data_IF_137863301609
#
_entry.id   IF_137863301609
#
_cell.length_a   1.000
_cell.length_b   1.000
_cell.length_c   1.000
_cell.angle_alpha   90.00
_cell.angle_beta   90.00
_cell.angle_gamma   90.00
#
_symmetry.space_group_name_H-M   'P 1'
#
loop_
_entity.id
_entity.type
_entity.pdbx_description
1 polymer ?
#
# COMPACT_ATOMS: atom_id res chain seq x y z
N UNK A 1 -20.97 -12.57 10.38
CA UNK A 1 -22.22 -12.61 10.94
C UNK A 1 -22.93 -13.72 11.74
N UNK A 2 -22.78 -14.79 10.81
CA UNK A 2 -23.07 -15.97 11.27
C UNK A 2 -22.82 -16.64 12.99
N UNK A 3 -23.72 -17.44 13.42
CA UNK A 3 -22.78 -18.07 14.49
C UNK A 3 -22.14 -19.22 14.49
N UNK A 4 -20.96 -19.12 14.71
CA UNK A 4 -20.11 -20.16 14.79
C UNK A 4 -20.70 -21.57 14.86
N UNK A 5 -21.00 -21.95 15.77
CA UNK A 5 -21.51 -22.91 15.60
C UNK A 5 -22.12 -23.68 14.76
N UNK A 6 -22.88 -23.08 13.86
CA UNK A 6 -23.94 -23.26 12.76
C UNK A 6 -23.18 -23.17 12.02
N UNK A 7 -22.01 -22.81 11.57
CA UNK A 7 -20.72 -22.12 10.01
C UNK A 7 -20.09 -23.90 10.18
N UNK A 8 -19.52 -24.31 11.41
CA UNK A 8 -18.51 -24.92 11.63
C UNK A 8 -19.35 -26.22 11.60
N UNK A 9 -20.58 -26.18 11.97
CA UNK A 9 -21.60 -28.00 11.62
C UNK A 9 -21.76 -27.76 10.35
N UNK A 10 -21.44 -27.06 9.08
CA UNK A 10 -21.92 -26.83 7.32
C UNK A 10 -23.02 -26.38 7.59
N UNK A 11 -23.95 -25.69 8.41
CA UNK A 11 -25.09 -25.76 8.17
C UNK A 11 -25.83 -24.34 7.94
N UNK A 12 -24.38 -23.44 7.41
CA UNK A 12 -24.66 -22.04 6.84
C UNK A 12 -23.96 -22.23 5.32
N UNK A 13 -24.70 -21.90 4.06
CA UNK A 13 -24.45 -22.22 2.91
C UNK A 13 -24.35 -20.75 2.30
N UNK A 14 -25.55 -20.11 2.04
CA UNK A 14 -26.09 -18.68 1.03
C UNK A 14 -25.99 -18.10 1.86
N UNK A 15 -27.12 -18.08 3.26
CA UNK A 15 -27.67 -16.76 3.30
C UNK A 15 -27.35 -17.64 5.05
N UNK A 16 -26.51 -15.61 5.86
CA UNK A 16 -26.33 -15.66 7.20
C UNK A 16 -27.70 -16.40 8.32
N UNK A 17 -27.52 -17.50 9.46
CA UNK A 17 -28.30 -18.07 10.54
C UNK A 17 -27.61 -18.04 11.75
N UNK A 18 -28.72 -16.84 11.99
CA UNK A 18 -28.87 -16.53 13.83
C UNK A 18 -27.73 -15.91 13.80
N UNK A 19 -28.12 -14.65 13.68
CA UNK A 19 -27.27 -13.24 12.96
C UNK A 19 -26.46 -12.25 14.86
N UNK A 20 -25.30 -12.41 14.29
CA UNK A 20 -24.50 -12.13 15.74
C UNK A 20 -23.73 -11.80 15.53
N UNK A 21 -23.62 -10.04 16.32
CA UNK A 21 -22.71 -8.93 15.81
C UNK A 21 -21.69 -8.35 17.25
N UNK A 22 -21.14 -9.68 17.92
CA UNK A 22 -20.87 -9.65 19.22
C UNK A 22 -19.18 -9.10 18.59
N UNK A 23 -18.86 -9.76 17.54
CA UNK A 23 -17.60 -9.82 16.79
C UNK A 23 -17.18 -8.41 16.14
N UNK A 24 -17.98 -7.71 15.55
CA UNK A 24 -18.34 -6.52 15.46
C UNK A 24 -18.31 -5.26 16.60
N UNK A 25 -18.95 -5.44 17.44
CA UNK A 25 -18.87 -4.58 18.95
C UNK A 25 -17.58 -4.55 19.00
N UNK A 26 -16.85 -6.20 19.48
CA UNK A 26 -15.54 -6.23 20.11
C UNK A 26 -14.53 -5.40 19.69
N UNK A 27 -14.71 -5.75 18.33
CA UNK A 27 -13.68 -5.05 16.92
C UNK A 27 -13.64 -3.67 17.20
N UNK A 28 -14.79 -2.84 17.56
CA UNK A 28 -15.43 -1.30 16.92
C UNK A 28 -14.93 -0.67 18.42
N UNK A 29 -14.71 -1.34 19.71
CA UNK A 29 -14.62 -1.51 21.45
C UNK A 29 -13.29 -0.84 21.29
N UNK A 30 -12.24 -1.69 20.47
CA UNK A 30 -10.72 -1.82 20.91
C UNK A 30 -10.34 -0.45 20.14
N UNK A 31 -9.72 0.29 21.43
CA UNK A 31 -9.34 2.12 21.01
C UNK A 31 -7.88 2.21 20.43
N UNK A 32 -7.41 0.99 20.16
CA UNK A 32 -5.87 0.98 19.41
C UNK A 32 -6.82 0.34 17.59
N UNK A 33 -7.51 0.37 17.54
CA UNK A 33 -8.43 0.52 15.86
C UNK A 33 -8.53 1.46 15.12
N UNK A 34 -8.86 2.10 16.09
CA UNK A 34 -8.71 3.94 15.58
C UNK A 34 -7.54 4.22 15.22
N UNK A 35 -7.00 3.97 16.27
CA UNK A 35 -5.33 5.20 16.58
C UNK A 35 -4.43 3.75 14.81
N UNK A 36 -5.21 2.71 14.77
CA UNK A 36 -4.44 2.12 13.42
C UNK A 36 -4.79 3.05 12.30
N UNK A 37 -6.57 3.22 12.00
CA UNK A 37 -7.23 3.64 10.66
C UNK A 37 -6.58 4.90 11.13
N UNK A 38 -6.24 5.47 11.97
CA UNK A 38 -5.44 6.94 11.49
C UNK A 38 -4.40 6.97 11.10
N UNK A 39 -3.51 6.42 11.74
CA UNK A 39 -2.11 5.93 10.99
C UNK A 39 -2.34 5.56 10.19
N UNK A 40 -3.05 4.43 9.21
CA UNK A 40 -2.69 3.73 8.03
C UNK A 40 -3.02 4.96 6.93
N UNK A 41 -4.28 5.32 7.42
CA UNK A 41 -4.70 6.95 6.38
C UNK A 41 -3.41 7.13 6.45
N UNK A 42 -3.14 8.20 6.91
CA UNK A 42 -1.78 8.98 7.14
C UNK A 42 -0.49 8.54 6.47
N UNK A 43 0.31 7.02 6.18
CA UNK A 43 0.47 6.88 6.31
C UNK A 43 0.52 6.47 4.61
N UNK A 44 -0.92 5.97 4.50
CA UNK A 44 -0.81 5.31 3.30
C UNK A 44 -1.22 6.77 1.86
N UNK A 45 -1.65 8.45 2.29
CA UNK A 45 -1.81 9.29 1.73
C UNK A 45 -0.48 9.68 1.71
N UNK A 46 0.31 10.10 2.70
CA UNK A 46 1.46 10.77 2.97
C UNK A 46 2.65 9.81 1.71
N UNK A 47 2.63 8.64 2.46
CA UNK A 47 3.74 7.44 1.46
C UNK A 47 3.24 7.50 0.42
N UNK A 48 2.17 7.56 -0.39
CA UNK A 48 1.95 7.44 -1.91
C UNK A 48 2.32 8.32 -2.65
N UNK A 49 1.55 9.85 -1.99
CA UNK A 49 2.29 11.54 -2.35
C UNK A 49 3.61 11.44 -2.46
N UNK A 50 4.36 10.77 -1.78
CA UNK A 50 5.88 10.98 -1.97
C UNK A 50 6.39 10.35 -2.86
N UNK A 51 5.69 8.37 -2.45
CA UNK A 51 6.20 7.73 -4.06
C UNK A 51 5.96 8.17 -5.50
N UNK A 52 4.84 8.74 -5.51
CA UNK A 52 4.10 9.09 -6.85
C UNK A 52 5.33 10.05 -7.41
N UNK A 53 5.17 11.12 -6.48
CA UNK A 53 6.09 12.43 -6.87
C UNK A 53 7.80 12.10 -7.34
N UNK A 54 8.21 11.08 -5.99
CA UNK A 54 9.61 10.65 -6.73
C UNK A 54 9.66 9.88 -7.74
N UNK A 55 8.84 9.03 -8.20
CA UNK A 55 8.64 7.87 -8.68
C UNK A 55 8.75 8.52 -10.08
N UNK A 56 7.85 9.54 -10.38
CA UNK A 56 7.50 10.17 -11.67
C UNK A 56 8.68 11.46 -11.99
N UNK A 57 9.29 12.12 -10.78
CA UNK A 57 10.45 12.70 -10.94
C UNK A 57 11.97 11.65 -11.56
N UNK A 58 12.17 10.68 -11.29
CA UNK A 58 12.83 9.41 -11.64
C UNK A 58 12.79 9.73 -13.16
N UNK A 59 11.86 8.76 -13.07
CA UNK A 59 11.34 8.32 -14.46
C UNK A 59 11.59 9.24 -15.97
N UNK A 60 10.81 10.72 -15.39
CA UNK A 60 11.14 11.67 -15.88
C UNK A 60 12.97 11.88 -16.76
N UNK A 61 13.56 11.84 -16.38
CA UNK A 61 15.06 11.99 -16.82
C UNK A 61 15.67 10.72 -17.68
N UNK A 62 15.11 9.93 -16.92
CA UNK A 62 15.19 7.91 -17.56
C UNK A 62 14.21 7.63 -18.91
N UNK A 63 13.36 8.64 -19.15
CA UNK A 63 12.55 8.71 -20.29
C UNK A 63 13.30 9.08 -21.88
N UNK A 64 14.15 10.22 -21.94
CA UNK A 64 14.97 10.93 -22.76
C UNK A 64 15.98 10.59 -22.93
N UNK A 65 15.77 10.58 -24.34
CA UNK A 65 17.02 10.41 -25.64
C UNK A 65 18.18 10.95 -25.18
N UNK A 66 18.36 12.40 -25.14
CA UNK A 66 19.47 13.11 -24.65
C UNK A 66 20.12 13.19 -23.00
N UNK A 67 19.80 11.99 -22.08
CA UNK A 67 19.54 12.00 -21.10
C UNK A 67 21.18 11.09 -20.82
N UNK A 68 22.35 12.39 -20.33
CA UNK A 68 23.56 11.37 -20.17
C UNK A 68 23.69 10.54 -19.02
N UNK A 69 24.65 9.58 -19.17
CA UNK A 69 24.55 8.40 -17.98
C UNK A 69 23.16 7.80 -18.03
N UNK A 70 22.41 8.47 -19.03
CA UNK A 70 20.86 6.89 -19.29
C UNK A 70 21.18 5.53 -18.55
N UNK A 71 22.38 4.86 -19.38
CA UNK A 71 22.24 3.42 -19.61
C UNK A 71 23.09 3.44 -17.86
N UNK A 72 23.97 4.10 -17.34
CA UNK A 72 23.99 4.10 -16.26
C UNK A 72 23.34 3.85 -15.39
N UNK A 73 22.12 4.49 -15.13
CA UNK A 73 21.55 4.88 -14.25
C UNK A 73 20.07 3.68 -14.21
N UNK A 74 19.59 3.54 -14.86
CA UNK A 74 19.04 2.17 -15.64
C UNK A 74 19.35 1.29 -15.18
N UNK A 75 21.36 0.24 -15.30
CA UNK A 75 21.22 -0.74 -14.96
C UNK A 75 21.51 -0.21 -13.36
N UNK A 76 21.86 0.95 -12.82
CA UNK A 76 22.08 0.79 -11.25
C UNK A 76 20.19 0.49 -10.65
N UNK A 77 19.63 1.01 -11.29
CA UNK A 77 18.69 0.80 -10.62
C UNK A 77 17.69 -0.81 -10.98
N UNK A 78 18.21 -1.72 -11.81
CA UNK A 78 17.89 -2.82 -12.51
C UNK A 78 18.90 -3.60 -11.27
N UNK A 79 19.86 -3.69 -10.84
CA UNK A 79 20.78 -4.20 -10.13
C UNK A 79 20.27 -3.95 -8.56
N UNK A 80 19.99 -3.09 -8.18
CA UNK A 80 18.67 -2.67 -7.03
C UNK A 80 17.99 -3.43 -6.98
N UNK A 81 17.09 -3.76 -7.64
CA UNK A 81 16.16 -4.42 -8.12
C UNK A 81 16.17 -6.05 -7.90
N UNK A 82 17.26 -6.63 -8.50
CA UNK A 82 17.99 -8.09 -8.19
C UNK A 82 18.91 -8.51 -7.10
N UNK A 83 19.34 -7.73 -6.75
CA UNK A 83 20.56 -7.72 -5.65
C UNK A 83 20.26 -7.18 -3.96
N UNK A 84 19.41 -7.32 -3.50
CA UNK A 84 18.75 -7.08 -2.37
C UNK A 84 20.00 -6.98 -0.93
N UNK A 85 20.51 -6.56 -0.06
CA UNK A 85 21.26 -6.76 1.09
C UNK A 85 20.69 -7.58 2.45
N UNK A 86 19.17 -8.01 2.18
CA UNK A 86 18.23 -8.81 2.89
C UNK A 86 18.28 -7.54 4.35
N UNK A 87 17.23 -8.67 5.25
CA UNK A 87 16.55 -7.75 6.62
C UNK A 87 17.62 -7.38 7.26
N UNK A 88 19.22 -7.54 7.57
CA UNK A 88 19.56 -7.27 8.85
C UNK A 88 20.40 -6.25 8.11
N UNK A 89 21.00 -6.49 7.02
CA UNK A 89 21.39 -5.01 6.70
C UNK A 89 20.63 -3.69 6.50
N UNK A 90 19.37 -4.01 5.99
CA UNK A 90 18.32 -3.00 5.60
C UNK A 90 17.58 -2.63 7.11
N UNK A 91 17.75 -3.19 8.23
CA UNK A 91 17.73 -2.81 9.43
C UNK A 91 18.71 -2.22 10.18
N UNK A 92 19.69 -2.35 10.17
CA UNK A 92 20.81 -1.97 10.44
C UNK A 92 21.44 -0.37 9.98
N UNK A 93 20.89 -0.01 8.61
CA UNK A 93 20.82 0.90 7.86
C UNK A 93 19.74 1.64 8.72
N UNK A 94 18.94 2.11 8.83
CA UNK A 94 17.48 2.61 9.38
C UNK A 94 17.88 2.77 10.07
N UNK A 95 18.15 1.81 11.26
CA UNK A 95 18.34 1.88 12.71
C UNK A 95 19.68 3.00 12.77
N UNK A 96 20.33 3.10 11.92
CA UNK A 96 21.96 4.93 12.04
C UNK A 96 21.10 5.83 11.42
N UNK A 97 20.30 5.88 11.03
CA UNK A 97 19.31 6.77 10.12
C UNK A 97 18.66 6.85 11.06
N UNK A 98 18.28 6.71 12.30
CA UNK A 98 17.68 7.24 13.19
C UNK A 98 16.03 7.29 12.84
N UNK A 99 15.52 5.79 12.28
CA UNK A 99 14.09 5.47 11.80
C UNK A 99 13.67 4.25 12.44
N UNK A 100 14.55 3.88 13.64
CA UNK A 100 13.86 2.79 13.96
C UNK A 100 13.38 3.38 15.35
N UNK A 101 11.65 2.93 15.59
CA UNK A 101 11.00 3.57 16.18
C UNK A 101 10.57 4.75 15.89
N UNK A 102 10.54 4.84 14.81
CA UNK A 102 10.47 6.44 14.27
C UNK A 102 8.83 6.21 13.03
N UNK A 103 8.27 6.68 13.54
CA UNK A 103 6.66 6.88 12.06
C UNK A 103 7.36 7.13 10.86
N UNK A 104 8.30 7.90 10.96
CA UNK A 104 8.76 7.92 9.58
C UNK A 104 9.53 7.20 8.42
N UNK A 105 9.67 6.09 9.23
CA UNK A 105 10.20 4.97 8.72
C UNK A 105 8.97 4.28 7.48
N UNK A 106 7.72 4.22 7.69
CA UNK A 106 6.62 3.86 7.17
C UNK A 106 6.41 4.61 5.64
N UNK A 107 7.14 5.59 5.93
CA UNK A 107 6.97 6.43 4.38
C UNK A 107 8.34 6.66 3.89
N UNK A 108 9.34 6.67 4.30
CA UNK A 108 11.22 6.58 3.95
C UNK A 108 11.06 5.21 3.19
N UNK A 109 11.22 4.01 3.82
CA UNK A 109 10.99 2.54 3.55
C UNK A 109 10.21 2.39 2.15
N UNK A 110 10.75 2.15 0.99
CA UNK A 110 10.25 2.42 -0.21
C UNK A 110 9.84 3.34 -1.23
N UNK A 111 10.40 4.30 -0.47
CA UNK A 111 10.60 5.60 -1.75
C UNK A 111 10.13 5.42 -2.74
N UNK A 112 11.14 5.04 -3.71
CA UNK A 112 11.07 4.60 -4.74
C UNK A 112 11.11 2.88 -5.29
N UNK A 113 10.14 2.72 -6.03
CA UNK A 113 9.87 0.97 -6.31
C UNK A 113 10.46 1.20 -7.69
N UNK A 114 11.80 0.41 -8.21
CA UNK A 114 12.52 0.57 -9.47
C UNK A 114 11.05 -0.10 -10.21
N UNK A 115 10.36 -1.32 -10.06
CA UNK A 115 8.91 -1.39 -11.06
C UNK A 115 8.12 -0.33 -11.78
N UNK A 116 8.06 0.46 -11.03
CA UNK A 116 7.18 1.41 -10.69
C UNK A 116 8.14 2.87 -11.82
N UNK A 117 9.26 2.72 -11.40
CA UNK A 117 9.95 3.85 -12.17
C UNK A 117 9.57 3.35 -13.43
N UNK A 118 9.97 2.23 -13.83
CA UNK A 118 10.57 1.72 -15.94
C UNK A 118 9.04 1.40 -15.95
N UNK A 119 7.84 1.16 -15.28
CA UNK A 119 6.56 1.68 -16.02
C UNK A 119 6.51 2.45 -16.36
N UNK A 120 6.24 4.11 -15.20
CA UNK A 120 6.43 5.34 -15.54
C UNK A 120 6.84 5.87 -16.66
N UNK A 121 8.41 5.32 -16.87
CA UNK A 121 9.46 5.76 -17.69
C UNK A 121 9.16 5.26 -19.14
N UNK A 122 8.64 3.92 -19.58
CA UNK A 122 8.06 3.48 -20.17
C UNK A 122 6.54 4.30 -20.97
N UNK A 123 6.19 4.83 -19.99
CA UNK A 123 4.68 5.34 -20.13
C UNK A 123 5.02 6.43 -21.31
N UNK A 124 6.21 7.34 -20.34
CA UNK A 124 6.46 8.53 -21.18
C UNK A 124 7.03 8.59 -22.28
N UNK A 125 7.80 7.37 -22.52
CA UNK A 125 8.63 7.06 -23.89
C UNK A 125 7.44 6.73 -24.71
N UNK A 126 6.56 6.17 -24.58
CA UNK A 126 5.36 5.87 -25.77
C UNK A 126 4.73 6.77 -25.92
N UNK A 127 4.05 7.58 -25.00
CA UNK A 127 2.86 8.25 -24.83
C UNK A 127 3.20 9.57 -25.36
N UNK A 128 4.23 10.60 -25.00
CA UNK A 128 4.57 11.76 -25.34
C UNK A 128 5.62 11.91 -26.65
N UNK A 129 5.08 12.41 -27.45
CA UNK A 129 6.56 12.49 -28.09
C UNK A 129 7.28 13.45 -28.09
N UNK A 130 8.41 13.26 -28.95
CA UNK A 130 9.44 13.75 -28.68
C UNK A 130 9.61 15.72 -29.08
N UNK A 131 8.80 15.69 -30.20
CA UNK A 131 8.32 16.84 -30.54
C UNK A 131 7.84 18.04 -29.72
N UNK A 132 7.25 17.59 -28.78
CA UNK A 132 6.62 18.21 -27.75
C UNK A 132 7.73 19.03 -26.58
N UNK A 133 9.13 17.50 -26.55
CA UNK A 133 10.12 18.29 -25.75
C UNK A 133 10.73 19.67 -27.04
N UNK A 134 11.11 19.01 -28.12
CA UNK A 134 11.55 20.20 -28.84
C UNK A 134 10.90 21.68 -28.94
N UNK A 135 9.74 21.52 -29.38
CA UNK A 135 9.41 23.09 -29.18
C UNK A 135 9.82 23.48 -27.61
N UNK A 136 9.25 22.54 -26.70
CA UNK A 136 9.88 23.51 -25.15
C UNK A 136 10.88 24.02 -25.16
N UNK A 137 11.55 23.22 -25.84
CA UNK A 137 13.16 23.85 -25.80
C UNK A 137 13.52 25.01 -26.91
N UNK A 138 12.91 25.16 -27.77
CA UNK A 138 12.60 26.35 -28.76
C UNK A 138 11.92 27.32 -28.24
N UNK A 139 10.85 27.06 -27.15
CA UNK A 139 10.20 28.24 -26.35
C UNK A 139 10.94 28.36 -25.15
N UNK A 140 12.25 28.27 -24.79
CA UNK A 140 12.91 28.51 -23.57
C UNK A 140 12.29 27.95 -22.74
N UNK A 141 11.66 27.28 -22.27
CA UNK A 141 10.98 25.94 -21.11
C UNK A 141 11.88 25.19 -20.66
N UNK A 142 12.36 25.69 -20.01
CA UNK A 142 13.29 25.07 -18.36
C UNK A 142 12.61 23.60 -18.50
N UNK A 143 13.72 22.53 -17.88
CA UNK A 143 13.22 21.22 -17.65
C UNK A 143 12.08 21.02 -16.79
N UNK A 144 12.24 22.21 -15.51
CA UNK A 144 11.15 21.47 -14.43
C UNK A 144 9.98 22.23 -15.17
N UNK A 145 10.16 23.44 -15.81
CA UNK A 145 8.60 23.65 -16.16
C UNK A 145 7.87 22.42 -17.32
N UNK A 146 8.76 22.09 -18.36
CA UNK A 146 8.39 21.22 -18.83
C UNK A 146 7.63 19.75 -18.12
N UNK A 147 8.34 19.19 -17.09
CA UNK A 147 8.13 18.29 -16.49
C UNK A 147 6.92 18.72 -15.27
N UNK A 148 6.74 19.78 -14.85
CA UNK A 148 5.58 19.82 -14.09
C UNK A 148 4.52 20.43 -15.02
N UNK A 149 4.36 21.29 -16.37
CA UNK A 149 3.02 21.77 -17.05
C UNK A 149 2.61 20.92 -17.98
N UNK A 150 3.77 19.91 -18.68
CA UNK A 150 3.71 19.23 -19.95
C UNK A 150 3.42 17.58 -19.37
N UNK A 151 4.91 17.20 -18.92
CA UNK A 151 4.50 15.74 -18.78
C UNK A 151 3.80 15.15 -17.63
N UNK A 152 4.00 16.19 -16.26
CA UNK A 152 2.74 15.58 -15.07
C UNK A 152 1.30 15.47 -15.88
N UNK A 153 0.83 16.57 -16.74
CA UNK A 153 -0.25 16.35 -16.65
C UNK A 153 -0.85 15.22 -17.69
N UNK A 154 0.14 15.31 -19.17
CA UNK A 154 -0.05 13.77 -19.96
C UNK A 154 0.21 13.00 -19.10
N UNK A 155 0.45 12.74 -17.83
CA UNK A 155 1.02 11.23 -17.57
C UNK A 155 0.03 11.02 -16.45
N UNK A 156 -1.20 11.81 -16.54
CA UNK A 156 -2.12 11.62 -15.21
C UNK A 156 -2.75 10.21 -15.61
N UNK A 157 -2.95 9.21 -16.78
CA UNK A 157 -2.88 7.88 -16.93
C UNK A 157 -2.37 7.25 -16.06
N UNK A 158 -0.80 6.93 -16.06
CA UNK A 158 0.02 6.69 -15.50
C UNK A 158 0.37 6.69 -13.71
N UNK A 159 0.23 8.05 -13.28
CA UNK A 159 0.12 8.21 -12.22
C UNK A 159 -1.36 7.79 -11.59
N UNK A 160 -2.56 8.04 -11.99
CA UNK A 160 -3.68 7.07 -11.48
C UNK A 160 -3.20 5.54 -11.21
N UNK A 161 -2.33 4.72 -11.82
CA UNK A 161 -1.91 3.46 -11.61
C UNK A 161 -1.12 3.81 -10.38
N UNK A 162 0.10 4.38 -10.20
CA UNK A 162 1.25 4.49 -9.35
C UNK A 162 0.25 4.75 -7.78
N UNK A 163 -0.89 5.47 -7.83
CA UNK A 163 -1.69 6.08 -6.96
C UNK A 163 -2.16 4.95 -6.32
N UNK A 164 -2.75 3.94 -7.36
CA UNK A 164 -3.72 2.67 -6.34
C UNK A 164 -2.31 1.49 -6.05
N UNK A 165 -1.41 1.50 -7.04
CA UNK A 165 -0.03 0.42 -6.61
C UNK A 165 0.45 0.98 -4.88
N UNK A 166 1.22 1.87 -5.14
CA UNK A 166 1.53 2.74 -3.65
C UNK A 166 0.62 2.47 -2.66
N UNK A 167 -0.73 2.96 -2.81
CA UNK A 167 -1.85 3.46 -2.02
C UNK A 167 -1.91 1.93 -1.20
N UNK A 168 -2.45 1.23 -1.93
CA UNK A 168 -2.63 -0.54 -1.72
C UNK A 168 -1.19 -0.87 -1.04
N UNK A 169 -0.39 -0.74 -1.57
CA UNK A 169 0.86 -1.30 -0.48
C UNK A 169 1.00 -0.89 0.43
N UNK A 170 0.98 0.83 0.70
CA UNK A 170 0.71 1.37 2.41
C UNK A 170 -0.09 1.25 2.96
N UNK A 171 -1.30 0.56 2.48
CA UNK A 171 -2.38 0.16 3.40
C UNK A 171 -2.32 -1.06 4.20
N UNK A 172 -1.72 -2.13 3.30
CA UNK A 172 -1.36 -3.28 3.43
C UNK A 172 -0.19 -3.69 4.40
N UNK A 173 0.73 -2.54 4.59
CA UNK A 173 1.76 -2.63 5.32
C UNK A 173 1.82 -2.85 6.59
N UNK A 174 1.36 -4.28 7.08
CA UNK A 174 2.19 -4.53 8.81
C UNK A 174 3.71 -4.96 8.35
N UNK A 175 4.39 -5.57 7.72
CA UNK A 175 5.95 -5.61 7.77
C UNK A 175 6.61 -5.07 8.62
N UNK A 176 7.02 -3.70 7.34
CA UNK A 176 7.88 -2.62 7.95
C UNK A 176 7.56 -2.25 9.24
N UNK A 177 5.68 -1.64 9.64
CA UNK A 177 5.35 -1.46 11.43
C UNK A 177 6.32 -2.79 12.27
N UNK A 178 5.83 -4.19 12.00
CA UNK A 178 6.46 -5.03 12.89
C UNK A 178 8.07 -4.90 12.74
N UNK A 179 8.57 -4.87 12.06
CA UNK A 179 9.82 -4.83 11.80
C UNK A 179 10.73 -3.72 12.77
N UNK A 180 9.96 -2.61 12.45
CA UNK A 180 10.50 -1.06 13.18
C UNK A 180 9.97 -0.33 14.59
N UNK A 181 8.82 -0.44 14.12
CA UNK A 181 7.72 0.14 15.24
C UNK A 181 7.94 -0.33 16.49
N UNK A 182 7.67 0.32 17.83
CA UNK A 182 7.97 -0.55 18.98
C UNK A 182 6.78 -0.14 19.74
N UNK A 183 6.11 1.19 19.36
CA UNK A 183 4.92 2.03 20.13
C UNK A 183 3.57 1.85 19.19
N UNK A 184 2.74 1.18 20.86
CA UNK A 184 1.82 0.71 19.99
C UNK A 184 0.99 1.89 19.27
N UNK A 185 1.01 3.35 20.00
CA UNK A 185 0.60 4.50 19.25
C UNK A 185 0.64 5.13 17.40
N UNK A 186 1.79 4.20 17.28
CA UNK A 186 2.35 4.13 15.88
C UNK A 186 1.65 3.32 15.12
N UNK A 187 1.32 2.00 15.72
CA UNK A 187 1.06 1.01 14.71
C UNK A 187 -0.29 0.86 13.35
N UNK A 188 0.22 0.84 12.42
CA UNK A 188 -0.74 0.92 11.12
C UNK A 188 -2.12 -0.17 11.70
N UNK A 189 -3.31 -0.26 10.89
CA UNK A 189 -4.14 -1.07 11.06
C UNK A 189 -4.19 -2.24 10.97
N UNK A 190 -2.85 -2.96 9.52
CA UNK A 190 -2.93 -4.39 9.82
C UNK A 190 -2.45 -4.97 10.53
N UNK A 191 -1.29 -4.67 11.49
CA UNK A 191 -0.39 -4.76 12.91
C UNK A 191 -1.03 -4.63 14.00
N UNK A 192 -2.45 -3.86 13.93
CA UNK A 192 -3.07 -4.05 14.99
C UNK A 192 -3.79 -5.31 15.22
N UNK A 193 -4.61 -5.34 13.82
CA UNK A 193 -5.41 -6.40 13.40
C UNK A 193 -4.86 -7.62 13.84
N UNK A 194 -3.40 -7.93 12.71
CA UNK A 194 -2.93 -9.42 13.64
C UNK A 194 -1.96 -9.36 15.22
N UNK A 195 -2.03 -8.50 15.66
CA UNK A 195 -2.21 -8.84 17.12
C UNK A 195 -3.47 -8.58 18.20
N UNK A 196 -4.52 -8.14 17.28
CA UNK A 196 -5.48 -8.83 17.91
C UNK A 196 -5.73 -9.93 17.78
N UNK A 197 -5.81 -10.72 16.65
CA UNK A 197 -5.33 -12.21 15.87
C UNK A 197 -4.95 -13.10 17.06
N UNK A 198 -3.73 -12.27 17.15
CA UNK A 198 -2.60 -13.56 17.77
C UNK A 198 -2.79 -13.52 19.34
N UNK A 199 -3.13 -12.32 20.40
CA UNK A 199 -3.71 -12.44 21.26
C UNK A 199 -4.70 -13.07 21.56
N UNK A 200 -5.98 -13.58 21.14
CA UNK A 200 -6.35 -14.10 21.12
C UNK A 200 -6.64 -15.73 21.18
N UNK A 201 -5.09 -16.16 19.85
CA UNK A 201 -4.91 -17.37 19.78
C UNK A 201 -4.45 -17.84 21.05
N UNK A 202 -3.67 -17.36 21.95
CA UNK A 202 -2.82 -17.75 23.05
C UNK A 202 -3.56 -17.91 24.44
N UNK A 203 -4.43 -17.13 24.90
CA UNK A 203 -5.36 -17.38 25.88
C UNK A 203 -6.26 -18.16 26.48
N UNK A 204 -5.78 -19.64 25.58
CA UNK A 204 -7.08 -20.54 26.11
C UNK A 204 -6.28 -21.47 26.68
N UNK A 205 -5.11 -21.74 27.47
CA UNK A 205 -4.52 -22.51 28.33
C UNK A 205 -4.91 -22.46 29.93
N UNK A 206 -5.27 -21.32 30.09
CA UNK A 206 -5.42 -20.79 31.63
C UNK A 206 -7.26 -20.80 32.14
N UNK A 207 -7.97 -21.31 31.24
CA UNK A 207 -9.34 -21.19 31.76
C UNK A 207 -9.51 -22.32 32.07
N UNK A 208 -10.15 -22.85 33.08
CA UNK A 208 -10.72 -23.70 34.41
C UNK A 208 -11.94 -24.22 33.58
N UNK A 209 -12.91 -23.45 32.86
CA UNK A 209 -14.27 -23.63 32.86
C UNK A 209 -14.35 -23.69 31.39
N UNK A 210 -15.28 -25.10 30.56
CA UNK A 210 -15.40 -25.34 29.94
C UNK A 210 -16.02 -24.62 28.80
N UNK A 211 -17.10 -24.04 29.32
CA UNK A 211 -18.17 -23.19 28.66
C UNK A 211 -17.91 -22.10 28.59
N UNK A 212 -16.81 -21.47 28.97
CA UNK A 212 -16.25 -20.13 28.93
C UNK A 212 -15.46 -20.24 27.83
N UNK A 213 -14.47 -21.16 27.74
CA UNK A 213 -13.11 -21.61 26.61
C UNK A 213 -14.39 -21.41 25.56
N UNK A 214 -15.53 -22.31 24.92
CA UNK A 214 -16.15 -22.35 23.89
C UNK A 214 -16.44 -21.04 23.59
N UNK A 215 -17.21 -20.14 24.62
CA UNK A 215 -17.71 -19.04 24.05
C UNK A 215 -16.44 -17.86 23.80
N UNK A 216 -15.67 -17.76 24.51
CA UNK A 216 -14.10 -17.09 23.85
C UNK A 216 -13.61 -17.59 22.67
N UNK A 217 -13.82 -18.65 22.05
CA UNK A 217 -13.54 -19.70 20.74
C UNK A 217 -14.42 -18.57 19.73
N UNK A 218 -15.83 -19.33 20.21
CA UNK A 218 -17.06 -18.41 19.26
C UNK A 218 -16.36 -17.12 18.74
N UNK A 219 -16.16 -16.38 19.87
CA UNK A 219 -16.01 -14.85 19.96
C UNK A 219 -14.80 -14.23 19.45
N UNK A 220 -13.63 -15.42 19.55
CA UNK A 220 -12.54 -14.93 18.50
C UNK A 220 -12.75 -15.61 16.71
N UNK A 221 -13.30 -16.32 16.61
CA UNK A 221 -14.02 -16.90 15.45
C UNK A 221 -14.83 -15.70 14.60
N UNK A 222 -16.38 -15.16 15.36
CA UNK A 222 -16.25 -13.59 14.84
C UNK A 222 -15.50 -12.60 14.31
N UNK A 223 -14.90 -12.56 15.82
CA UNK A 223 -13.81 -11.30 15.22
C UNK A 223 -13.04 -11.24 14.39
N UNK A 224 -12.28 -12.64 14.19
CA UNK A 224 -11.69 -13.13 12.35
C UNK A 224 -12.07 -12.31 11.62
N UNK A 225 -13.37 -13.13 11.35
CA UNK A 225 -14.51 -12.64 9.74
C UNK A 225 -14.84 -10.80 10.30
N UNK A 226 -14.63 -9.92 11.15
CA UNK A 226 -15.11 -8.77 11.55
C UNK A 226 -13.62 -7.83 11.10
N UNK A 227 -12.78 -8.78 11.46
CA UNK A 227 -11.22 -7.98 10.88
C UNK A 227 -10.91 -7.81 9.54
N UNK A 228 -11.60 -8.79 9.06
CA UNK A 228 -11.16 -9.35 7.43
C UNK A 228 -12.45 -8.01 6.76
N UNK A 229 -13.30 -7.82 7.13
CA UNK A 229 -14.48 -7.12 6.30
C UNK A 229 -13.74 -5.60 6.62
N UNK A 230 -13.65 -5.08 8.05
CA UNK A 230 -13.22 -4.17 8.26
C UNK A 230 -12.09 -3.68 8.02
N UNK A 231 -11.01 -4.03 7.61
CA UNK A 231 -9.64 -4.17 7.01
C UNK A 231 -10.11 -3.36 5.42
N UNK A 232 -10.77 -4.06 4.88
CA UNK A 232 -11.21 -4.84 3.29
C UNK A 232 -12.28 -3.28 2.71
N UNK A 233 -13.04 -2.94 3.33
CA UNK A 233 -14.08 -1.99 3.04
C UNK A 233 -13.37 -0.40 2.33
N UNK A 234 -12.62 -0.43 2.99
CA UNK A 234 -11.97 1.16 2.76
C UNK A 234 -11.24 1.09 1.27
N UNK A 235 -10.53 -0.14 1.09
CA UNK A 235 -10.30 -0.74 -0.50
C UNK A 235 -11.27 -0.77 -1.64
N UNK A 236 -12.45 -1.39 -0.69
CA UNK A 236 -13.29 -1.76 -1.76
C UNK A 236 -14.22 -0.58 -2.30
N UNK A 237 -14.64 0.21 -0.95
CA UNK A 237 -14.96 1.83 -1.63
C UNK A 237 -14.27 2.62 -2.49
N UNK A 238 -13.04 2.47 -2.37
CA UNK A 238 -11.61 3.44 -3.11
C UNK A 238 -11.77 3.11 -4.63
N UNK A 239 -11.55 1.76 -4.71
CA UNK A 239 -11.25 1.02 -5.76
C UNK A 239 -12.11 2.00 -6.73
N UNK A 240 -13.22 1.99 -7.18
CA UNK A 240 -14.44 2.09 -8.13
C UNK A 240 -13.91 3.66 -8.47
N UNK A 241 -13.41 4.56 -8.12
CA UNK A 241 -12.91 5.84 -8.26
C UNK A 241 -11.50 5.38 -9.00
N UNK A 242 -10.72 4.73 -8.80
CA UNK A 242 -9.95 4.65 -9.42
C UNK A 242 -9.85 3.76 -11.08
N UNK A 243 -11.13 2.85 -11.14
CA UNK A 243 -11.44 2.54 -12.03
C UNK A 243 -11.43 2.40 -13.72
N UNK A 244 -12.12 3.87 -13.40
CA UNK A 244 -12.75 5.05 -14.24
C UNK A 244 -11.37 5.40 -15.40
N UNK A 245 -9.98 5.41 -14.47
CA UNK A 245 -8.91 6.18 -15.14
C UNK A 245 -8.17 4.97 -15.59
N UNK A 246 -8.41 3.60 -15.00
CA UNK A 246 -7.49 2.29 -15.87
C UNK A 246 -8.38 2.48 -17.72
N UNK A 247 -9.62 2.27 -17.41
CA UNK A 247 -10.33 2.50 -19.05
C UNK A 247 -9.53 2.90 -19.92
N UNK A 248 -9.81 4.57 -19.50
CA UNK A 248 -8.99 5.63 -20.37
C UNK A 248 -7.30 5.47 -20.89
N UNK A 249 -6.52 4.62 -19.91
CA UNK A 249 -5.24 4.39 -20.17
C UNK A 249 -4.91 3.41 -21.26
N UNK A 250 -5.83 2.12 -20.96
CA UNK A 250 -5.60 0.98 -21.41
C UNK A 250 -5.89 1.31 -23.47
N UNK A 251 -7.00 1.63 -23.74
CA UNK A 251 -7.40 2.07 -24.83
C UNK A 251 -6.07 2.66 -25.81
N UNK A 252 -5.31 3.78 -25.30
CA UNK A 252 -4.37 4.72 -26.49
C UNK A 252 -3.35 4.37 -26.28
N UNK A 253 -3.13 2.75 -25.84
CA UNK A 253 -1.99 1.39 -26.29
C UNK A 253 -2.54 0.66 -26.89
N UNK A 254 -3.54 0.18 -27.39
CA UNK A 254 -3.96 -0.47 -28.11
C UNK A 254 -4.67 -0.52 -29.64
N UNK A 255 -4.07 1.36 -29.85
CA UNK A 255 -4.72 1.91 -31.18
C UNK A 255 -3.90 1.70 -31.89
N UNK A 256 -2.43 1.43 -31.71
CA UNK A 256 -1.49 1.60 -32.24
C UNK A 256 -0.49 0.65 -32.87
N UNK A 257 -1.19 -0.58 -33.08
CA UNK A 257 -0.97 -2.12 -33.67
C UNK A 257 -2.02 -2.18 -35.17
#
# INVERSE_FOLDING_TARGET
>A
ISNPRLVASGQVWWFPKDIMWDGYKEVFSYGQLWTGYRNTIFYTVVGTVFNVFLTMLTAYPLSRKNFVGKKFFIFFFMFTMYFAGGLIPSFLVNKALGLYDNWMIMIVAGLISVPNVIICRTFMQNSIPDELYEAAVVDGITHWKNFTRIVLPLSAPVIAVMVLYYGVAHWNDYWTAMVYLSKQETFPLQLVLRGILTLNQVDTGLIQDYEDLIQRQNLVELMKYALIVVSSVPLIVIYPFFQKHFTKGIMVGSLKG
#
